data_IF_690515546523
#
_entry.id   IF_690515546523
#
_cell.length_a   1.000
_cell.length_b   1.000
_cell.length_c   1.000
_cell.angle_alpha   90.00
_cell.angle_beta   90.00
_cell.angle_gamma   90.00
#
_symmetry.space_group_name_H-M   'P 1'
#
loop_
_entity.id
_entity.type
_entity.pdbx_description
1 polymer ?
#
# COMPACT_ATOMS: atom_id res chain seq x y z
N UNK A 1 -5.31 24.14 9.45
CA UNK A 1 -5.01 22.70 9.65
C UNK A 1 -6.42 21.89 8.73
N UNK A 2 -6.09 21.60 7.79
CA UNK A 2 -7.35 20.69 7.34
C UNK A 2 -6.83 19.04 7.63
N UNK A 3 -8.34 18.43 7.80
CA UNK A 3 -7.89 17.10 8.75
C UNK A 3 -7.50 16.39 8.00
N UNK A 4 -6.36 16.08 8.10
CA UNK A 4 -5.66 15.03 7.72
C UNK A 4 -6.37 13.80 6.85
N UNK A 5 -6.28 13.97 5.70
CA UNK A 5 -7.24 12.93 4.85
C UNK A 5 -6.63 11.78 5.13
N UNK A 6 -6.98 10.78 6.22
CA UNK A 6 -7.07 9.63 5.54
C UNK A 6 -6.58 9.13 4.10
N UNK A 7 -5.20 8.56 4.13
CA UNK A 7 -4.85 8.32 3.19
C UNK A 7 -4.66 7.14 2.97
N UNK A 8 -5.67 6.21 2.28
CA UNK A 8 -5.71 4.76 2.28
C UNK A 8 -4.86 4.17 0.96
N UNK A 9 -4.36 3.15 0.93
CA UNK A 9 -3.45 2.16 0.49
C UNK A 9 -3.88 2.34 -1.31
N UNK A 10 -5.29 2.33 -1.38
CA UNK A 10 -5.80 2.59 -2.96
C UNK A 10 -5.86 4.17 -3.30
N UNK A 11 -5.68 4.79 -2.37
CA UNK A 11 -5.61 6.29 -2.71
C UNK A 11 -4.47 6.38 -2.74
N UNK A 12 -3.38 6.29 -2.26
CA UNK A 12 -1.94 6.79 -2.63
C UNK A 12 -1.51 6.34 -3.22
N UNK A 13 -2.01 4.57 -3.91
CA UNK A 13 -1.69 4.21 -5.72
C UNK A 13 -2.20 4.70 -6.55
N UNK A 14 -3.38 5.44 -6.67
CA UNK A 14 -4.44 6.56 -7.50
C UNK A 14 -3.54 7.46 -7.65
N UNK A 15 -3.01 8.12 -6.19
CA UNK A 15 -2.36 9.00 -6.63
C UNK A 15 -1.29 9.09 -7.10
N UNK A 16 -0.38 7.99 -7.13
CA UNK A 16 1.12 7.78 -7.57
C UNK A 16 0.91 7.34 -8.89
N UNK A 17 -0.90 7.48 -9.52
CA UNK A 17 -1.10 7.16 -11.06
C UNK A 17 -1.46 5.76 -11.40
N UNK A 18 -1.37 4.94 -10.23
CA UNK A 18 -1.70 3.79 -9.95
C UNK A 18 -0.50 2.47 -10.17
N UNK A 19 -0.82 0.95 -9.92
CA UNK A 19 -0.12 0.04 -10.31
C UNK A 19 0.60 -0.50 -11.78
N UNK A 20 1.41 0.10 -12.57
CA UNK A 20 1.59 -0.67 -13.53
C UNK A 20 1.07 -1.78 -14.20
N UNK A 21 1.21 -2.19 -15.54
CA UNK A 21 0.16 -3.55 -15.64
C UNK A 21 1.34 -4.68 -15.52
N UNK A 22 2.75 -4.09 -15.53
CA UNK A 22 3.60 -5.42 -14.97
C UNK A 22 3.92 -5.16 -13.42
N UNK A 23 3.06 -4.60 -12.66
CA UNK A 23 3.02 -4.44 -11.64
C UNK A 23 2.58 -5.96 -11.01
N UNK A 24 3.18 -6.47 -10.00
CA UNK A 24 2.44 -7.64 -9.09
C UNK A 24 1.45 -6.96 -8.02
N UNK A 25 0.24 -6.63 -8.46
CA UNK A 25 -0.86 -6.29 -7.72
C UNK A 25 -1.29 -7.69 -6.39
N UNK A 26 -0.99 -8.26 -6.75
CA UNK A 26 -1.21 -9.47 -5.31
C UNK A 26 -0.07 -9.59 -4.56
N UNK A 27 1.09 -8.55 -4.53
CA UNK A 27 2.65 -8.47 -3.54
C UNK A 27 2.93 -7.27 -3.15
N UNK A 28 1.94 -6.11 -2.88
CA UNK A 28 2.39 -5.11 -2.59
C UNK A 28 2.93 -4.87 -1.19
N UNK A 29 3.90 -4.09 -0.66
CA UNK A 29 4.89 -4.04 0.09
C UNK A 29 4.59 -2.77 1.22
N UNK A 30 4.33 -2.95 2.16
CA UNK A 30 4.35 -1.86 3.02
C UNK A 30 4.91 -2.40 4.19
N UNK A 31 6.37 -0.90 4.53
CA UNK A 31 7.30 -1.02 4.92
C UNK A 31 7.11 0.50 6.34
N UNK A 32 6.66 -0.15 7.29
CA UNK A 32 6.20 0.62 8.40
C UNK A 32 7.70 0.71 9.46
N UNK A 33 7.80 1.95 9.81
CA UNK A 33 8.62 1.94 11.02
C UNK A 33 7.69 2.36 12.18
N UNK A 34 8.00 1.28 13.13
CA UNK A 34 7.84 1.50 15.10
C UNK A 34 7.99 2.26 14.89
N UNK A 35 8.07 2.98 16.57
CA UNK A 35 8.15 3.38 17.73
C UNK A 35 9.69 3.25 18.47
N UNK A 36 9.90 2.20 18.28
CA UNK A 36 11.07 1.15 18.33
C UNK A 36 12.23 1.33 17.56
N UNK A 37 12.04 1.78 16.53
CA UNK A 37 13.16 2.07 15.78
C UNK A 37 13.25 0.67 14.62
N UNK A 38 12.22 -0.51 14.79
CA UNK A 38 12.01 -1.46 13.76
C UNK A 38 11.27 -1.56 12.56
N UNK A 39 11.57 -2.20 11.56
CA UNK A 39 10.64 -2.12 10.58
C UNK A 39 9.45 -3.10 10.41
N UNK A 40 8.54 -2.92 10.37
CA UNK A 40 7.75 -3.83 10.45
C UNK A 40 7.33 -4.07 8.30
N UNK A 41 6.88 -5.36 8.05
CA UNK A 41 6.69 -5.32 6.59
C UNK A 41 5.43 -6.46 6.31
N UNK A 42 4.61 -5.58 5.74
CA UNK A 42 3.38 -5.78 5.56
C UNK A 42 3.10 -6.46 3.74
N UNK A 43 2.40 -7.28 3.34
CA UNK A 43 2.65 -7.75 1.74
C UNK A 43 0.70 -7.85 1.74
N UNK A 44 0.04 -7.29 1.18
CA UNK A 44 -0.97 -6.78 0.53
C UNK A 44 -1.20 -7.31 -0.49
N UNK A 45 -1.90 -7.93 -0.84
CA UNK A 45 -2.90 -8.39 -2.08
C UNK A 45 -3.88 -7.03 -2.24
N UNK A 46 -3.63 -6.11 -3.01
CA UNK A 46 -4.48 -4.96 -3.41
C UNK A 46 -5.52 -5.87 -4.53
N UNK A 47 -5.30 -6.70 -5.48
CA UNK A 47 -6.39 -7.39 -6.43
C UNK A 47 -7.74 -7.46 -5.11
N UNK A 48 -7.38 -8.22 -4.41
CA UNK A 48 -8.65 -8.51 -3.36
C UNK A 48 -9.29 -7.75 -2.83
N UNK A 49 -8.30 -6.43 -2.45
CA UNK A 49 -9.19 -4.75 -2.22
C UNK A 49 -10.15 -3.99 -2.98
N UNK A 50 -9.75 -4.13 -3.83
CA UNK A 50 -10.09 -4.08 -5.69
C UNK A 50 -11.46 -4.45 -6.09
N UNK A 51 -11.48 -5.80 -5.62
CA UNK A 51 -12.57 -6.57 -6.10
C UNK A 51 -13.64 -6.93 -4.37
N UNK A 52 -13.12 -5.92 -3.40
CA UNK A 52 -13.99 -5.99 -2.38
C UNK A 52 -13.78 -6.74 -1.21
N UNK A 53 -12.92 -8.27 -1.43
CA UNK A 53 -13.09 -9.18 -0.68
C UNK A 53 -12.14 -8.84 0.31
N UNK A 54 -11.16 -8.10 0.55
CA UNK A 54 -10.11 -7.25 2.14
C UNK A 54 -10.79 -5.92 2.00
N UNK A 55 -10.58 -5.29 3.05
CA UNK A 55 -10.48 -3.96 3.51
C UNK A 55 -9.78 -3.19 2.95
N UNK A 56 -9.50 -1.86 2.55
CA UNK A 56 -8.63 -1.12 2.27
C UNK A 56 -7.60 -0.79 3.71
N UNK A 57 -6.44 -0.56 3.22
CA UNK A 57 -5.31 -0.55 4.51
C UNK A 57 -5.31 1.27 4.42
N UNK A 58 -5.59 1.47 5.95
CA UNK A 58 -4.99 3.20 6.10
C UNK A 58 -3.84 2.63 6.32
N UNK A 59 -2.85 4.02 5.64
CA UNK A 59 -1.48 3.97 5.71
C UNK A 59 -1.58 4.82 6.96
N UNK A 60 -0.02 4.43 8.10
CA UNK A 60 0.20 5.71 9.15
C UNK A 60 1.47 6.34 8.22
N UNK A 61 2.03 7.97 8.99
CA UNK A 61 2.89 8.38 8.87
C UNK A 61 4.49 7.35 8.76
N UNK A 62 4.72 7.88 7.56
CA UNK A 62 6.57 7.07 7.38
C UNK A 62 6.30 5.76 6.42
N UNK A 63 5.02 5.54 6.12
CA UNK A 63 4.67 4.10 5.77
C UNK A 63 5.78 4.54 4.37
N UNK A 64 6.36 3.23 3.75
CA UNK A 64 6.57 3.19 2.41
C UNK A 64 6.31 1.86 1.58
N UNK A 65 5.42 2.63 0.57
CA UNK A 65 5.14 1.53 -0.64
C UNK A 65 5.65 1.01 -1.67
N UNK A 66 6.01 -0.53 -2.10
CA UNK A 66 6.48 -0.96 -2.62
C UNK A 66 5.62 -1.98 -3.46
N UNK A 67 5.83 -1.44 -5.24
CA UNK A 67 5.20 -2.95 -5.85
C UNK A 67 6.51 -2.84 -6.78
N UNK A 68 6.65 -4.38 -7.17
CA UNK A 68 7.47 -4.95 -7.41
C UNK A 68 6.88 -5.34 -9.08
N UNK A 69 7.97 -5.77 -10.02
CA UNK A 69 7.34 -6.21 -11.36
C UNK A 69 7.05 -7.76 -10.77
N UNK A 70 5.97 -8.37 -11.80
CA UNK A 70 5.31 -9.78 -12.21
C UNK A 70 6.25 -10.32 -12.26
N UNK A 71 7.06 -11.75 -11.75
CA UNK A 71 8.02 -12.53 -12.23
C UNK A 71 6.65 -13.16 -13.22
N UNK A 72 6.95 -13.29 -14.48
CA UNK A 72 6.55 -13.66 -15.73
C UNK A 72 7.29 -15.15 -15.79
#
# INVERSE_FOLDING_TARGET
>A
IPPEEEITLKKALATAGGILRSGNRSSVIIRRKQPDGSVRTFEINVSRIEEGKDPDVLLEDDDQVFVRESRI
#
